data_IF_785520841482
#
_entry.id   IF_785520841482
#
_cell.length_a   1.000
_cell.length_b   1.000
_cell.length_c   1.000
_cell.angle_alpha   90.00
_cell.angle_beta   90.00
_cell.angle_gamma   90.00
#
_symmetry.space_group_name_H-M   'P 1'
#
loop_
_entity.id
_entity.type
_entity.pdbx_description
1 polymer ?
#
# COMPACT_ATOMS: atom_id res chain seq x y z
N UNK A 1 -26.74 44.09 -31.53
CA UNK A 1 -26.30 43.24 -32.33
C UNK A 1 -25.46 42.33 -32.15
N UNK A 2 -24.31 43.06 -32.77
CA UNK A 2 -22.30 42.84 -32.38
C UNK A 2 -22.18 42.31 -31.23
N UNK A 3 -22.49 43.20 -29.58
CA UNK A 3 -22.15 42.61 -28.94
C UNK A 3 -22.71 41.51 -28.15
N UNK A 4 -23.75 40.71 -28.65
CA UNK A 4 -24.13 40.06 -28.21
C UNK A 4 -23.74 38.59 -28.95
N UNK A 5 -23.38 38.83 -30.07
CA UNK A 5 -22.86 37.46 -30.88
C UNK A 5 -20.97 37.77 -30.45
N UNK A 6 -20.55 38.58 -30.14
CA UNK A 6 -19.24 38.21 -29.50
C UNK A 6 -18.99 37.72 -28.06
N UNK A 7 -20.66 38.07 -27.49
CA UNK A 7 -20.28 37.42 -26.38
C UNK A 7 -20.42 35.81 -25.92
N UNK A 8 -21.22 35.70 -27.20
CA UNK A 8 -21.82 33.88 -27.85
C UNK A 8 -20.24 33.07 -28.28
N UNK A 9 -19.95 33.66 -28.37
CA UNK A 9 -18.47 33.13 -29.16
C UNK A 9 -17.51 33.05 -28.55
N UNK A 10 -17.59 34.20 -27.69
CA UNK A 10 -16.08 33.51 -26.22
C UNK A 10 -16.81 32.92 -25.15
N UNK A 11 -18.35 32.51 -24.97
CA UNK A 11 -18.44 31.06 -24.34
C UNK A 11 -18.30 30.03 -25.20
N UNK A 12 -18.62 29.96 -26.78
CA UNK A 12 -18.13 28.65 -27.23
C UNK A 12 -16.60 28.41 -27.06
N UNK A 13 -16.20 29.68 -27.35
CA UNK A 13 -14.57 29.35 -26.88
C UNK A 13 -13.99 28.68 -25.56
N UNK A 14 -14.41 29.25 -24.83
CA UNK A 14 -14.19 28.72 -22.93
C UNK A 14 -14.84 27.39 -23.12
N UNK A 15 -16.03 27.11 -23.71
CA UNK A 15 -16.36 25.61 -23.77
C UNK A 15 -15.52 24.91 -24.53
N UNK A 16 -14.97 25.31 -25.28
CA UNK A 16 -14.50 24.40 -26.41
C UNK A 16 -12.78 24.00 -25.55
N UNK A 17 -12.91 24.88 -25.00
CA UNK A 17 -10.62 25.07 -23.97
C UNK A 17 -11.53 23.74 -23.20
N UNK A 18 -12.56 23.91 -21.89
CA UNK A 18 -13.28 22.60 -21.29
C UNK A 18 -12.78 21.96 -21.79
N UNK A 19 -13.72 20.98 -23.15
CA UNK A 19 -13.69 19.75 -23.21
C UNK A 19 -12.40 19.36 -23.92
N UNK A 20 -11.07 20.46 -23.82
CA UNK A 20 -10.14 19.39 -24.73
C UNK A 20 -9.17 19.28 -23.72
N UNK A 21 -9.53 20.33 -22.45
CA UNK A 21 -8.33 19.87 -21.53
C UNK A 21 -8.88 19.28 -20.01
N UNK A 22 -10.17 19.26 -19.65
CA UNK A 22 -10.57 18.07 -18.91
C UNK A 22 -10.44 17.08 -18.58
N UNK A 23 -10.19 16.16 -19.87
CA UNK A 23 -9.78 14.77 -19.79
C UNK A 23 -8.10 14.61 -19.47
N UNK A 24 -7.64 15.78 -19.65
CA UNK A 24 -5.99 15.68 -19.78
C UNK A 24 -5.71 15.96 -18.18
N UNK A 25 -6.32 17.06 -17.44
CA UNK A 25 -6.57 17.48 -16.11
C UNK A 25 -6.71 15.80 -15.76
N UNK A 26 -8.27 15.56 -15.69
CA UNK A 26 -8.51 14.46 -15.29
C UNK A 26 -7.57 13.41 -15.02
N UNK A 27 -6.70 12.59 -16.30
CA UNK A 27 -6.12 11.67 -16.50
C UNK A 27 -4.69 11.68 -15.28
N UNK A 28 -4.24 13.53 -15.79
CA UNK A 28 -3.04 13.59 -14.67
C UNK A 28 -3.68 13.38 -13.33
N UNK A 29 -4.48 13.86 -12.81
CA UNK A 29 -5.06 13.67 -11.17
C UNK A 29 -5.02 12.41 -11.19
N UNK A 30 -5.48 11.37 -11.63
CA UNK A 30 -5.87 9.72 -11.53
C UNK A 30 -4.15 9.40 -11.52
N UNK A 31 -3.36 9.67 -12.94
CA UNK A 31 -2.01 9.31 -13.00
C UNK A 31 -1.35 9.61 -11.08
N UNK A 32 -1.41 10.79 -10.58
CA UNK A 32 -0.21 11.56 -9.57
C UNK A 32 -0.99 10.75 -8.31
N UNK A 33 -2.58 10.26 -8.24
CA UNK A 33 -3.10 9.49 -7.25
C UNK A 33 -2.21 8.46 -6.91
N UNK A 34 -2.06 7.69 -8.38
CA UNK A 34 -1.60 6.19 -8.47
C UNK A 34 -0.12 6.50 -8.17
N UNK A 35 0.48 7.27 -8.56
CA UNK A 35 2.03 7.30 -7.99
C UNK A 35 2.21 7.78 -6.61
N UNK A 36 1.54 8.47 -6.27
CA UNK A 36 1.46 8.61 -4.40
C UNK A 36 1.38 7.18 -3.76
N UNK A 37 0.24 6.34 -4.20
CA UNK A 37 -0.30 5.44 -3.84
C UNK A 37 0.88 4.13 -3.75
N UNK A 38 1.30 4.00 -5.14
CA UNK A 38 2.80 3.14 -5.42
C UNK A 38 4.00 3.25 -4.75
N UNK A 39 4.13 4.71 -4.63
CA UNK A 39 5.36 4.59 -3.89
C UNK A 39 5.06 4.67 -2.11
N UNK A 40 4.04 4.68 -1.77
CA UNK A 40 3.68 4.11 -0.32
C UNK A 40 3.56 2.98 0.05
N UNK A 41 3.04 2.15 -0.86
CA UNK A 41 3.01 0.42 -1.22
C UNK A 41 4.61 -0.01 -1.58
N UNK A 42 5.51 1.22 -2.15
CA UNK A 42 6.59 0.48 -1.97
C UNK A 42 7.62 0.41 -0.79
N UNK A 43 7.49 1.25 -0.30
CA UNK A 43 7.91 1.69 0.85
C UNK A 43 7.54 0.55 2.36
N UNK A 44 6.42 0.51 1.95
CA UNK A 44 5.87 -0.42 2.77
C UNK A 44 6.35 -1.61 3.11
N UNK A 45 6.77 -2.34 1.15
CA UNK A 45 7.26 -3.66 0.69
C UNK A 45 8.68 -4.01 0.93
N UNK A 46 9.17 -2.71 1.23
CA UNK A 46 10.77 -2.98 1.50
C UNK A 46 11.04 -2.64 2.87
N UNK A 47 10.41 -1.95 4.01
CA UNK A 47 10.40 -2.33 5.13
C UNK A 47 10.04 -3.72 5.55
N UNK A 48 8.81 -4.21 4.96
CA UNK A 48 8.35 -5.65 5.15
C UNK A 48 9.35 -6.78 4.93
N UNK A 49 10.06 -6.42 3.49
CA UNK A 49 10.90 -7.08 3.30
C UNK A 49 12.14 -7.02 4.36
N UNK A 50 12.76 -6.00 4.55
CA UNK A 50 13.88 -5.98 5.99
C UNK A 50 13.74 -6.96 7.31
N UNK A 51 12.03 -6.58 7.51
CA UNK A 51 11.65 -7.48 8.35
C UNK A 51 11.93 -9.00 8.31
N UNK A 52 11.28 -9.29 7.01
CA UNK A 52 11.32 -11.12 6.75
C UNK A 52 12.94 -11.47 6.86
N UNK A 53 13.78 -10.36 6.10
CA UNK A 53 14.81 -11.16 6.10
C UNK A 53 15.71 -11.05 7.49
N UNK A 54 15.73 -10.45 8.27
CA UNK A 54 15.74 -9.98 9.55
C UNK A 54 15.11 -11.60 10.48
N UNK A 55 13.81 -11.93 10.06
CA UNK A 55 13.61 -13.11 10.75
C UNK A 55 14.33 -14.35 10.41
N UNK A 56 14.20 -14.22 8.56
CA UNK A 56 14.69 -15.33 7.94
C UNK A 56 16.23 -15.84 8.59
N UNK A 57 17.33 -14.34 9.25
CA UNK A 57 18.78 -14.60 9.30
C UNK A 57 18.64 -15.14 10.91
N UNK A 58 17.25 -14.98 11.85
CA UNK A 58 17.31 -15.13 13.28
C UNK A 58 17.02 -17.00 13.10
N UNK A 59 16.09 -17.32 12.08
CA UNK A 59 15.61 -18.40 11.31
C UNK A 59 17.59 -19.70 11.53
N UNK A 60 17.80 -18.75 10.64
CA UNK A 60 18.70 -19.70 10.54
C UNK A 60 20.40 -19.94 11.44
N UNK A 61 20.56 -19.22 12.45
CA UNK A 61 21.54 -19.00 12.84
C UNK A 61 20.83 -19.57 14.33
N UNK A 62 20.17 -19.54 15.55
CA UNK A 62 18.94 -19.24 16.41
C UNK A 62 18.37 -20.78 16.20
N UNK A 63 19.49 -21.88 17.17
CA UNK A 63 18.41 -23.29 16.68
C UNK A 63 17.27 -23.21 17.79
N UNK A 64 17.72 -22.44 18.86
CA UNK A 64 16.32 -22.11 20.24
C UNK A 64 15.36 -21.48 19.78
N UNK A 65 15.53 -20.69 18.50
CA UNK A 65 14.05 -20.08 18.08
C UNK A 65 13.01 -21.20 17.04
N UNK A 66 14.45 -21.81 16.06
CA UNK A 66 13.50 -22.66 15.26
C UNK A 66 12.81 -23.71 16.05
N UNK A 67 13.42 -24.31 17.25
CA UNK A 67 12.71 -25.04 18.06
C UNK A 67 11.55 -24.38 18.85
N UNK A 68 11.68 -23.23 19.01
CA UNK A 68 10.25 -22.23 19.34
C UNK A 68 9.27 -21.92 18.67
N UNK A 69 9.70 -21.55 17.56
CA UNK A 69 8.54 -21.63 16.52
C UNK A 69 7.39 -23.24 15.98
N UNK A 70 8.63 -24.18 15.99
CA UNK A 70 8.34 -25.40 15.71
C UNK A 70 7.69 -25.79 16.83
N UNK A 71 7.62 -25.33 17.98
CA UNK A 71 6.70 -25.63 19.32
C UNK A 71 5.43 -25.15 19.02
N UNK A 72 4.99 -23.20 19.00
CA UNK A 72 3.94 -22.97 18.43
C UNK A 72 3.39 -23.45 18.10
N UNK A 73 3.91 -23.18 16.60
CA UNK A 73 2.77 -23.84 15.44
C UNK A 73 2.63 -25.38 15.29
N UNK A 74 3.44 -26.30 16.54
CA UNK A 74 2.78 -27.90 16.93
C UNK A 74 1.74 -27.73 17.73
N UNK A 75 1.37 -26.40 18.73
CA UNK A 75 0.79 -26.60 20.49
C UNK A 75 1.38 -27.71 20.97
N UNK A 76 2.60 -28.09 20.86
CA UNK A 76 3.81 -28.36 22.13
C UNK A 76 4.66 -28.11 22.58
N UNK A 77 4.97 -28.31 24.05
CA UNK A 77 5.66 -27.91 25.07
C UNK A 77 7.04 -28.43 24.91
N UNK A 78 8.24 -28.00 25.50
CA UNK A 78 9.53 -28.75 26.03
C UNK A 78 9.73 -30.04 26.32
N UNK A 79 10.28 -30.57 26.20
CA UNK A 79 10.29 -32.32 26.67
C UNK A 79 10.74 -31.51 28.04
N UNK A 80 9.67 -32.14 29.00
CA UNK A 80 10.22 -31.88 30.57
C UNK A 80 8.77 -31.16 31.04
N UNK A 81 8.49 -29.98 29.95
CA UNK A 81 7.52 -29.02 30.52
C UNK A 81 6.09 -29.32 30.75
N UNK A 82 5.48 -29.16 32.05
CA UNK A 82 4.02 -29.56 31.91
C UNK A 82 3.20 -28.55 31.27
N UNK A 83 1.93 -28.37 30.12
CA UNK A 83 1.17 -27.27 30.11
C UNK A 83 -0.24 -27.13 30.66
N UNK A 84 0.14 -25.91 31.88
CA UNK A 84 -0.84 -25.99 32.62
C UNK A 84 -1.92 -24.53 31.72
N UNK A 85 -3.11 -25.29 31.18
CA UNK A 85 -4.50 -24.78 30.92
C UNK A 85 -4.97 -24.02 32.44
N UNK A 86 -5.07 -22.55 32.40
CA UNK A 86 -5.71 -21.76 33.37
C UNK A 86 -7.09 -21.67 32.99
N UNK A 87 -8.04 -22.12 32.79
CA UNK A 87 -9.52 -22.16 32.91
C UNK A 87 -9.59 -20.89 34.06
N UNK A 88 -10.84 -20.12 33.54
CA UNK A 88 -11.43 -18.78 34.89
C UNK A 88 -12.37 -20.17 35.47
#
# INVERSE_FOLDING_TARGET
MAKIKIRQLYIVIIVALIVVFLPGYAKFMELRAKNIYLEKEIERLEQENVNLYKEKEKLKEDIDYIEKVARESMGVTREGEIPIKIEP
#
